data_IF_396630477416
#
_entry.id   IF_396630477416
#
_cell.length_a   1.000
_cell.length_b   1.000
_cell.length_c   1.000
_cell.angle_alpha   90.00
_cell.angle_beta   90.00
_cell.angle_gamma   90.00
#
_symmetry.space_group_name_H-M   'P 1'
#
loop_
_entity.id
_entity.type
_entity.pdbx_description
1 polymer ?
#
# COMPACT_ATOMS: atom_id res chain seq x y z
N UNK A 1 2.02 -23.18 -14.93
CA UNK A 1 2.05 -24.03 -13.48
C UNK A 1 3.50 -23.83 -13.33
N UNK A 2 4.20 -22.58 -12.97
CA UNK A 2 5.57 -22.53 -12.43
C UNK A 2 5.43 -22.83 -10.64
N UNK A 3 5.92 -23.73 -10.40
CA UNK A 3 6.31 -24.40 -9.09
C UNK A 3 7.44 -24.01 -8.53
N UNK A 4 8.18 -23.09 -7.83
CA UNK A 4 8.57 -23.35 -6.66
C UNK A 4 9.93 -24.34 -6.77
N UNK A 5 10.61 -24.53 -7.38
CA UNK A 5 11.68 -25.54 -6.90
C UNK A 5 12.88 -25.20 -7.14
N UNK A 6 13.71 -25.78 -5.65
CA UNK A 6 15.10 -25.35 -5.15
C UNK A 6 16.41 -25.59 -5.87
N UNK A 7 16.83 -24.57 -5.84
CA UNK A 7 18.18 -24.86 -6.39
C UNK A 7 19.59 -24.96 -5.08
N UNK A 8 20.11 -25.91 -4.56
CA UNK A 8 21.00 -26.38 -3.56
C UNK A 8 22.66 -25.38 -3.82
N UNK A 9 23.29 -24.85 -3.32
CA UNK A 9 24.74 -24.98 -3.77
C UNK A 9 25.57 -25.27 -2.31
N UNK A 10 26.45 -25.88 -2.56
CA UNK A 10 27.79 -26.14 -1.34
C UNK A 10 28.30 -24.88 -1.70
N UNK A 11 28.78 -24.53 -0.57
CA UNK A 11 30.41 -23.77 -0.36
C UNK A 11 30.95 -24.38 0.87
N UNK A 12 32.68 -24.59 0.69
CA UNK A 12 33.06 -24.93 1.30
C UNK A 12 33.98 -23.78 2.00
N UNK A 13 34.39 -23.88 3.41
CA UNK A 13 34.89 -22.99 3.94
C UNK A 13 36.46 -22.95 4.14
N UNK A 14 37.30 -21.60 4.26
CA UNK A 14 38.39 -21.42 4.34
C UNK A 14 38.72 -20.78 5.40
N UNK A 15 39.72 -21.41 6.30
CA UNK A 15 39.73 -20.36 7.60
C UNK A 15 40.78 -19.63 7.96
N UNK A 16 41.17 -18.63 8.47
CA UNK A 16 42.02 -17.91 8.58
C UNK A 16 41.74 -17.64 10.44
N UNK A 17 42.71 -17.83 11.16
CA UNK A 17 43.07 -17.21 12.67
C UNK A 17 43.60 -16.22 12.75
N UNK A 18 42.80 -15.37 13.84
CA UNK A 18 43.44 -14.29 14.52
C UNK A 18 43.22 -13.57 15.36
N UNK A 19 43.50 -13.69 17.02
CA UNK A 19 42.70 -13.22 17.75
C UNK A 19 43.07 -11.68 17.72
N UNK A 20 41.73 -11.29 18.49
CA UNK A 20 42.33 -10.26 19.24
C UNK A 20 40.71 -9.95 20.27
N UNK A 21 41.19 -9.77 21.74
CA UNK A 21 39.97 -10.03 22.12
C UNK A 21 39.53 -8.61 22.39
N UNK A 22 38.60 -7.94 21.67
CA UNK A 22 37.32 -7.01 22.15
C UNK A 22 36.28 -8.19 22.79
N UNK A 23 35.65 -7.66 23.90
CA UNK A 23 34.29 -7.99 24.17
C UNK A 23 33.21 -7.57 23.08
N UNK A 24 32.77 -8.67 22.74
CA UNK A 24 31.21 -8.60 21.39
C UNK A 24 30.30 -8.86 22.23
N UNK A 25 29.58 -7.63 22.26
CA UNK A 25 28.44 -7.92 22.81
C UNK A 25 27.41 -7.78 21.44
N UNK A 26 27.80 -9.54 21.12
CA UNK A 26 27.27 -10.08 20.38
C UNK A 26 25.08 -10.29 20.47
N UNK A 27 24.54 -8.77 20.00
CA UNK A 27 23.25 -9.20 19.70
C UNK A 27 23.61 -10.13 18.65
N UNK A 28 22.77 -11.43 19.33
CA UNK A 28 22.36 -12.38 18.21
C UNK A 28 21.45 -12.10 17.70
N UNK A 29 21.91 -11.70 16.54
CA UNK A 29 20.60 -11.05 15.35
C UNK A 29 20.83 -12.45 14.40
N UNK A 30 19.38 -13.36 15.25
CA UNK A 30 19.07 -14.19 14.09
C UNK A 30 20.13 -14.38 13.08
N UNK A 31 21.00 -15.75 13.00
CA UNK A 31 20.88 -16.07 12.09
C UNK A 31 20.51 -15.96 10.94
N UNK A 32 20.60 -15.26 9.60
CA UNK A 32 19.48 -14.84 8.59
C UNK A 32 19.47 -16.04 7.66
N UNK A 33 18.69 -16.49 8.06
CA UNK A 33 18.12 -17.66 7.53
C UNK A 33 17.56 -17.53 6.17
N UNK A 34 18.30 -18.65 5.22
CA UNK A 34 18.28 -18.24 4.21
C UNK A 34 17.13 -17.98 3.82
N UNK A 35 16.84 -16.60 3.01
CA UNK A 35 15.04 -16.35 2.60
C UNK A 35 14.54 -17.12 1.72
N UNK A 36 14.99 -17.67 1.06
CA UNK A 36 14.26 -18.80 0.25
C UNK A 36 14.18 -20.60 0.97
N UNK A 37 14.49 -20.19 2.07
CA UNK A 37 13.99 -21.40 2.96
C UNK A 37 13.23 -21.15 3.86
N UNK A 38 13.27 -19.98 4.41
CA UNK A 38 11.91 -19.18 5.15
C UNK A 38 10.89 -19.75 5.00
N UNK A 39 9.73 -19.75 6.02
CA UNK A 39 8.36 -20.36 6.09
C UNK A 39 7.74 -18.92 6.47
N UNK A 40 7.17 -18.04 5.44
CA UNK A 40 6.20 -16.75 6.04
C UNK A 40 4.92 -17.29 6.62
N UNK A 41 4.30 -16.77 7.83
CA UNK A 41 2.94 -16.91 7.97
C UNK A 41 2.20 -15.66 7.88
N UNK A 42 2.47 -14.94 7.47
CA UNK A 42 2.03 -13.57 6.96
C UNK A 42 2.64 -13.44 5.38
N UNK A 43 0.99 -12.57 5.38
CA UNK A 43 1.59 -12.22 3.65
C UNK A 43 0.78 -11.17 3.35
N UNK A 44 1.54 -9.66 2.56
CA UNK A 44 0.36 -8.67 2.54
C UNK A 44 0.64 -8.63 0.61
N UNK A 45 -0.09 -7.90 0.03
CA UNK A 45 -0.02 -7.45 -1.01
C UNK A 45 0.20 -6.37 -1.49
N UNK A 46 1.00 -5.17 -2.10
CA UNK A 46 1.34 -3.95 -2.19
C UNK A 46 1.54 -3.37 -3.61
N UNK A 47 0.52 -2.48 -4.00
CA UNK A 47 1.24 -1.85 -5.12
C UNK A 47 0.33 -0.75 -5.31
N UNK A 48 1.12 0.64 -5.65
CA UNK A 48 0.70 1.85 -6.21
C UNK A 48 -0.16 1.86 -7.36
N UNK A 49 -0.45 3.71 -7.74
CA UNK A 49 -0.97 3.93 -9.08
C UNK A 49 -1.72 2.95 -9.81
N UNK A 50 -2.88 2.04 -8.81
CA UNK A 50 -3.68 0.97 -9.24
C UNK A 50 -5.17 1.51 -10.00
N UNK A 51 -5.75 2.73 -9.79
CA UNK A 51 -6.98 2.73 -9.71
C UNK A 51 -6.99 3.34 -11.49
N UNK A 52 -8.18 2.70 -12.09
CA UNK A 52 -8.33 2.76 -13.60
C UNK A 52 -9.24 4.17 -13.76
N UNK A 53 -8.85 5.00 -14.74
CA UNK A 53 -9.52 6.15 -15.38
C UNK A 53 -10.91 5.38 -15.61
N UNK A 54 -12.01 6.06 -15.66
CA UNK A 54 -13.86 5.48 -15.71
C UNK A 54 -14.16 5.77 -17.13
N UNK A 55 -13.20 6.16 -17.60
CA UNK A 55 -13.23 6.51 -19.20
C UNK A 55 -12.42 6.34 -19.97
N UNK A 56 -11.18 5.90 -19.92
CA UNK A 56 -9.93 5.69 -20.79
C UNK A 56 -8.52 4.73 -19.93
N UNK A 57 -8.96 3.85 -19.08
CA UNK A 57 -7.52 3.20 -18.40
C UNK A 57 -6.41 4.44 -18.12
N UNK A 58 -5.76 4.14 -17.20
CA UNK A 58 -4.71 4.78 -15.93
C UNK A 58 -3.85 6.36 -16.71
N UNK A 59 -3.48 5.46 -17.95
CA UNK A 59 -2.59 6.65 -18.17
C UNK A 59 -2.22 7.36 -19.66
N UNK A 60 -2.88 6.92 -20.71
CA UNK A 60 -2.31 6.37 -22.13
C UNK A 60 -3.28 7.11 -23.00
N UNK A 61 -4.27 7.75 -23.13
CA UNK A 61 -4.99 8.57 -24.17
C UNK A 61 -5.43 7.83 -24.98
N UNK A 62 -5.62 8.37 -26.33
CA UNK A 62 -6.05 8.11 -27.20
C UNK A 62 -5.07 6.55 -28.07
N UNK A 63 -3.94 6.57 -27.59
CA UNK A 63 -2.76 5.42 -27.81
C UNK A 63 -3.26 4.42 -26.81
N UNK A 64 -4.11 4.32 -25.80
CA UNK A 64 -4.33 3.05 -25.16
C UNK A 64 -4.71 1.86 -25.97
N UNK A 65 -3.48 1.09 -25.40
CA UNK A 65 -3.42 -0.80 -25.95
C UNK A 65 -4.08 -1.42 -25.27
N UNK A 66 -4.39 -2.41 -25.15
CA UNK A 66 -5.22 -3.51 -24.81
C UNK A 66 -4.84 -3.96 -23.08
N UNK A 67 -3.34 -3.76 -23.38
CA UNK A 67 -2.27 -3.73 -21.89
C UNK A 67 -3.11 -2.47 -20.62
N UNK A 68 -3.39 -1.58 -21.22
CA UNK A 68 -3.64 -0.42 -20.54
C UNK A 68 -4.74 -0.75 -19.99
N UNK A 69 -5.88 -0.83 -21.12
CA UNK A 69 -7.00 -0.77 -20.82
C UNK A 69 -7.79 -1.86 -19.78
N UNK A 70 -7.11 -3.03 -19.88
CA UNK A 70 -7.40 -4.30 -18.56
C UNK A 70 -6.11 -4.74 -17.56
N UNK A 71 -5.06 -3.63 -17.63
CA UNK A 71 -4.01 -3.64 -16.45
C UNK A 71 -4.84 -3.76 -14.86
N UNK A 72 -5.64 -3.15 -14.69
CA UNK A 72 -6.01 -2.80 -13.67
C UNK A 72 -6.97 -4.92 -13.13
N UNK A 73 -7.63 -4.99 -14.06
CA UNK A 73 -8.47 -6.28 -14.08
C UNK A 73 -7.94 -7.56 -14.17
N UNK A 74 -6.40 -7.29 -14.80
CA UNK A 74 -5.53 -8.65 -14.63
C UNK A 74 -4.57 -8.56 -13.45
N UNK A 75 -4.28 -7.68 -13.23
CA UNK A 75 -3.46 -7.35 -11.92
C UNK A 75 -4.55 -7.75 -11.08
N UNK A 76 -6.31 -7.71 -11.01
CA UNK A 76 -6.64 -8.35 -9.97
C UNK A 76 -7.31 -9.63 -9.89
N UNK A 77 -7.01 -9.96 -11.00
CA UNK A 77 -7.48 -11.50 -11.10
C UNK A 77 -5.83 -12.05 -11.03
N UNK A 78 -5.35 -12.22 -11.25
CA UNK A 78 -4.27 -12.51 -10.64
C UNK A 78 -3.31 -12.84 -9.13
N UNK A 79 -4.15 -11.27 -8.53
CA UNK A 79 -3.93 -11.43 -6.83
C UNK A 79 -4.73 -12.51 -6.46
N UNK A 80 -6.29 -12.59 -7.19
CA UNK A 80 -7.44 -13.61 -6.24
C UNK A 80 -6.43 -14.73 -6.73
N UNK A 81 -6.44 -15.31 -7.82
CA UNK A 81 -5.44 -16.30 -7.85
C UNK A 81 -4.14 -17.13 -7.09
N UNK A 82 -3.32 -15.87 -6.93
CA UNK A 82 -2.27 -15.82 -6.03
C UNK A 82 -3.18 -16.08 -4.66
N UNK A 83 -3.35 -15.37 -3.88
CA UNK A 83 -4.32 -15.49 -2.78
C UNK A 83 -4.73 -16.65 -2.24
N UNK A 84 -5.48 -17.36 -3.32
CA UNK A 84 -6.08 -18.98 -3.17
C UNK A 84 -5.25 -19.85 -3.63
N UNK A 85 -3.63 -19.79 -3.69
CA UNK A 85 -2.80 -20.70 -4.15
C UNK A 85 -1.44 -20.52 -3.14
N UNK A 86 -1.38 -19.39 -2.82
CA UNK A 86 -0.12 -19.38 -1.62
C UNK A 86 0.18 -20.14 -0.59
N UNK A 87 -1.03 -20.64 0.07
CA UNK A 87 -1.53 -21.23 1.20
C UNK A 87 -0.77 -20.65 2.51
N UNK A 88 -0.10 -19.58 2.58
CA UNK A 88 0.01 -18.19 3.16
C UNK A 88 -1.23 -17.70 3.68
N UNK A 89 -2.22 -16.69 4.37
CA UNK A 89 -3.60 -16.51 4.56
C UNK A 89 -2.75 -14.84 4.18
N UNK A 90 -3.32 -13.82 3.18
CA UNK A 90 -3.21 -12.74 2.58
C UNK A 90 -4.08 -11.86 3.87
N UNK A 91 -3.44 -11.02 4.55
CA UNK A 91 -3.93 -10.47 5.37
C UNK A 91 -4.38 -9.14 5.30
N UNK A 92 -3.39 -8.02 4.48
CA UNK A 92 -4.15 -7.27 3.37
C UNK A 92 -3.35 -6.73 2.38
N UNK A 93 -4.10 -5.98 1.83
CA UNK A 93 -3.43 -5.13 0.23
C UNK A 93 -3.04 -3.52 0.63
N UNK A 94 -2.12 -3.12 0.33
CA UNK A 94 -1.36 -2.28 0.75
C UNK A 94 -1.31 -0.71 -0.55
N UNK A 95 -1.93 -0.14 -0.35
CA UNK A 95 -2.74 0.60 -1.50
C UNK A 95 -1.50 1.54 -1.36
N UNK A 96 -0.66 1.55 -2.38
CA UNK A 96 0.34 3.35 -1.97
C UNK A 96 -0.48 4.93 -3.08
N UNK A 97 -1.74 4.47 -2.64
CA UNK A 97 -2.28 5.84 -3.24
C UNK A 97 -3.05 5.57 -4.72
N UNK A 98 -2.99 6.83 -5.77
CA UNK A 98 -3.55 7.09 -6.79
C UNK A 98 -4.78 5.87 -7.33
N UNK A 99 -5.75 6.02 -6.08
CA UNK A 99 -6.81 4.97 -6.04
C UNK A 99 -7.67 5.35 -6.96
N UNK A 100 -7.76 7.20 -7.28
CA UNK A 100 -8.93 7.14 -8.32
C UNK A 100 -8.87 8.40 -8.68
N UNK A 101 -7.73 7.69 -10.07
CA UNK A 101 -7.40 8.53 -11.10
C UNK A 101 -8.45 9.09 -12.17
N UNK A 102 -8.68 10.36 -12.91
CA UNK A 102 -7.34 10.71 -12.74
C UNK A 102 -7.45 12.73 -11.74
N UNK A 103 -8.75 12.25 -10.82
CA UNK A 103 -8.72 13.28 -10.05
C UNK A 103 -9.65 13.14 -8.98
N UNK A 104 -9.33 12.26 -8.60
CA UNK A 104 -10.00 11.78 -7.00
C UNK A 104 -11.69 11.70 -7.25
N UNK A 105 -12.23 11.69 -5.78
CA UNK A 105 -13.10 11.75 -5.85
C UNK A 105 -13.95 13.35 -6.08
N UNK A 106 -15.00 13.91 -7.25
CA UNK A 106 -15.23 15.07 -7.70
C UNK A 106 -16.21 15.97 -6.41
N UNK A 107 -17.17 14.73 -6.15
CA UNK A 107 -18.12 15.52 -5.51
C UNK A 107 -18.82 13.85 -4.48
N UNK A 108 -19.42 14.42 -3.09
CA UNK A 108 -19.65 13.69 -2.31
C UNK A 108 -20.81 12.44 -3.18
N UNK A 109 -21.91 12.63 -3.97
CA UNK A 109 -22.53 12.28 -4.70
C UNK A 109 -21.74 10.74 -5.50
N UNK A 110 -20.61 11.66 -6.02
CA UNK A 110 -19.87 10.89 -6.95
C UNK A 110 -18.87 9.51 -6.55
N UNK A 111 -19.16 9.66 -4.91
CA UNK A 111 -18.22 8.97 -4.01
C UNK A 111 -18.45 7.39 -4.74
N UNK A 112 -19.56 7.01 -3.90
CA UNK A 112 -19.93 5.32 -4.28
C UNK A 112 -19.65 5.05 -5.95
N UNK A 113 -19.97 5.83 -6.73
CA UNK A 113 -19.68 5.42 -8.23
C UNK A 113 -18.28 5.17 -8.39
N UNK A 114 -17.66 6.05 -7.95
CA UNK A 114 -15.96 6.33 -8.02
C UNK A 114 -15.26 4.63 -7.09
N UNK A 115 -15.75 4.37 -6.14
CA UNK A 115 -15.62 3.37 -4.95
C UNK A 115 -15.70 1.54 -5.84
N UNK A 116 -16.55 2.14 -7.01
CA UNK A 116 -17.51 0.76 -7.44
C UNK A 116 -16.72 0.07 -8.99
N UNK A 117 -16.15 1.72 -9.29
CA UNK A 117 -15.69 1.32 -10.35
C UNK A 117 -14.58 1.30 -10.43
N UNK A 118 -13.68 1.87 -9.38
CA UNK A 118 -12.10 1.41 -9.20
C UNK A 118 -11.52 0.67 -8.29
N UNK A 119 -12.85 0.04 -7.15
CA UNK A 119 -11.92 -0.49 -6.01
C UNK A 119 -12.73 -2.00 -6.14
N UNK A 120 -14.84 -1.78 -6.29
CA UNK A 120 -15.14 -2.76 -5.45
C UNK A 120 -15.80 -3.46 -6.75
N UNK A 121 -16.05 -3.30 -7.66
CA UNK A 121 -16.28 -4.50 -8.97
C UNK A 121 -14.87 -4.62 -9.53
N UNK A 122 -13.47 -4.27 -9.01
CA UNK A 122 -12.40 -4.83 -10.11
C UNK A 122 -11.69 -5.66 -9.14
N UNK A 123 -11.86 -5.78 -8.13
CA UNK A 123 -11.81 -6.30 -6.54
C UNK A 123 -12.45 -7.58 -6.18
N UNK A 124 -13.16 -7.92 -6.53
CA UNK A 124 -14.41 -8.78 -5.94
C UNK A 124 -14.02 -10.16 -6.12
N UNK A 125 -12.98 -10.71 -6.63
CA UNK A 125 -12.97 -12.25 -6.70
C UNK A 125 -12.96 -12.74 -4.97
N UNK A 126 -12.89 -14.15 -4.84
CA UNK A 126 -13.61 -14.71 -3.75
C UNK A 126 -12.33 -14.51 -2.51
N UNK A 127 -11.13 -14.98 -3.47
CA UNK A 127 -10.08 -15.45 -2.54
C UNK A 127 -9.68 -13.61 -1.52
N UNK A 128 -10.24 -12.53 -2.85
CA UNK A 128 -9.90 -11.24 -2.48
C UNK A 128 -10.59 -9.86 -1.62
N UNK A 129 -12.02 -10.65 -2.26
CA UNK A 129 -13.09 -9.75 -2.08
C UNK A 129 -13.34 -9.29 -0.46
N UNK A 130 -12.99 -9.64 0.99
CA UNK A 130 -13.16 -9.25 1.95
C UNK A 130 -11.26 -9.33 2.83
N UNK A 131 -10.66 -8.92 2.12
CA UNK A 131 -9.10 -8.17 2.73
C UNK A 131 -9.14 -7.15 2.81
N UNK A 132 -8.78 -6.53 4.26
CA UNK A 132 -8.34 -5.11 4.65
C UNK A 132 -7.49 -4.62 3.47
N UNK A 133 -8.44 -3.27 2.89
CA UNK A 133 -7.28 -2.42 2.14
C UNK A 133 -6.77 -1.31 2.72
N UNK A 134 -5.14 -0.89 3.17
CA UNK A 134 -4.76 -0.17 4.07
C UNK A 134 -3.95 0.64 2.98
N UNK A 135 -4.72 2.52 2.95
CA UNK A 135 -4.28 2.91 1.72
C UNK A 135 -3.98 4.05 2.21
N UNK A 136 -3.39 5.23 1.74
CA UNK A 136 -2.82 6.42 1.47
C UNK A 136 -3.38 7.21 0.13
N UNK A 137 -3.25 8.56 0.69
CA UNK A 137 -3.53 9.10 -0.50
C UNK A 137 -2.45 9.36 -1.49
N UNK A 138 -2.74 9.52 -2.91
CA UNK A 138 -1.90 9.73 -3.82
C UNK A 138 -2.43 11.27 -4.40
N UNK A 139 -1.37 11.60 -5.36
CA UNK A 139 -1.68 12.93 -6.07
C UNK A 139 -2.98 13.46 -6.40
N UNK A 140 -3.21 12.24 -7.74
CA UNK A 140 -4.35 12.10 -8.47
C UNK A 140 -5.67 12.01 -7.30
N UNK A 141 -5.70 11.43 -6.17
CA UNK A 141 -6.73 11.20 -5.15
C UNK A 141 -7.09 13.04 -4.93
N UNK A 142 -6.07 14.04 -4.68
CA UNK A 142 -6.30 15.03 -4.62
C UNK A 142 -6.69 16.24 -5.58
N UNK A 143 -6.59 15.30 -6.98
CA UNK A 143 -7.13 16.35 -8.36
C UNK A 143 -5.93 15.97 -9.12
N UNK A 144 -4.91 15.47 -8.82
CA UNK A 144 -3.66 15.20 -9.94
C UNK A 144 -3.50 16.76 -10.53
N UNK A 145 -3.42 17.12 -11.87
CA UNK A 145 -2.85 18.37 -12.34
C UNK A 145 -4.09 19.27 -12.59
N UNK A 146 -4.90 19.19 -12.21
CA UNK A 146 -6.30 19.68 -12.51
C UNK A 146 -7.10 20.43 -10.83
N UNK A 147 -7.91 21.21 -11.35
CA UNK A 147 -8.55 21.69 -10.19
C UNK A 147 -8.93 21.27 -8.86
N UNK A 148 -8.83 21.88 -7.65
CA UNK A 148 -9.13 20.81 -6.25
C UNK A 148 -10.77 21.25 -6.27
N UNK A 149 -11.19 22.41 -6.33
CA UNK A 149 -12.13 22.69 -5.97
C UNK A 149 -13.43 22.53 -7.58
N UNK A 150 -14.62 21.77 -7.02
CA UNK A 150 -15.62 21.18 -7.86
C UNK A 150 -17.07 21.75 -7.55
N UNK A 151 -17.89 21.93 -8.49
CA UNK A 151 -19.42 22.28 -8.50
C UNK A 151 -20.24 21.09 -9.02
N UNK A 152 -20.51 20.24 -8.30
CA UNK A 152 -20.90 19.01 -8.81
C UNK A 152 -19.61 18.55 -9.36
N UNK A 153 -19.61 17.81 -10.50
CA UNK A 153 -18.90 16.48 -10.82
C UNK A 153 -17.61 17.66 -11.20
N UNK A 154 -18.13 18.62 -12.05
CA UNK A 154 -17.34 19.83 -12.87
C UNK A 154 -16.36 20.39 -11.92
N UNK A 155 -14.75 20.09 -12.47
CA UNK A 155 -13.85 21.10 -11.59
C UNK A 155 -13.95 22.33 -12.04
N UNK A 156 -13.95 23.23 -11.14
CA UNK A 156 -13.63 24.26 -10.58
C UNK A 156 -12.51 25.22 -10.12
N UNK A 157 -12.16 26.36 -10.93
CA UNK A 157 -10.98 27.46 -10.06
C UNK A 157 -11.42 27.49 -8.61
N UNK A 158 -10.95 27.12 -7.60
CA UNK A 158 -10.94 27.73 -6.15
C UNK A 158 -10.72 29.43 -6.44
N UNK A 159 -11.94 30.34 -5.79
CA UNK A 159 -11.46 31.63 -5.65
C UNK A 159 -11.23 32.27 -4.36
N UNK A 160 -10.92 31.70 -3.29
CA UNK A 160 -10.80 32.29 -2.12
C UNK A 160 -9.47 30.66 -1.54
N UNK A 161 -8.50 31.07 -1.10
CA UNK A 161 -7.33 30.02 -0.20
C UNK A 161 -8.43 28.96 1.00
N UNK A 162 -9.54 29.69 1.67
CA UNK A 162 -9.95 28.97 2.35
C UNK A 162 -11.02 27.87 0.93
N UNK A 163 -11.44 27.84 -0.08
CA UNK A 163 -12.26 27.45 -0.73
C UNK A 163 -11.33 26.14 -0.95
N UNK A 164 -9.66 26.46 -1.15
CA UNK A 164 -8.44 25.23 -1.50
C UNK A 164 -8.50 24.48 -0.60
N UNK A 165 -8.35 24.78 0.51
CA UNK A 165 -8.53 24.24 1.86
C UNK A 165 -9.49 23.17 2.50
N UNK A 166 -10.91 23.72 1.87
CA UNK A 166 -11.76 22.99 2.41
C UNK A 166 -12.06 22.07 0.99
N UNK A 167 -11.25 22.21 -0.12
CA UNK A 167 -11.34 21.29 -1.15
C UNK A 167 -10.75 20.15 -0.71
N UNK A 168 -9.19 20.54 -0.71
CA UNK A 168 -8.49 19.61 -0.11
C UNK A 168 -9.07 18.40 0.88
N UNK A 169 -9.35 18.91 2.45
CA UNK A 169 -10.11 18.34 2.82
C UNK A 169 -11.10 17.38 2.66
N UNK A 170 -12.16 17.84 1.76
CA UNK A 170 -13.14 17.01 0.92
C UNK A 170 -12.84 15.71 0.38
N UNK A 171 -11.59 16.02 -0.38
CA UNK A 171 -10.61 14.81 -0.89
C UNK A 171 -10.39 13.52 -0.01
N UNK A 172 -9.38 14.10 1.29
CA UNK A 172 -9.12 13.32 1.91
C UNK A 172 -10.46 12.69 2.50
N UNK A 173 -11.54 13.63 3.20
CA UNK A 173 -12.62 12.91 3.99
C UNK A 173 -13.47 11.98 3.11
N UNK A 174 -14.02 11.98 1.96
CA UNK A 174 -14.84 11.14 1.07
C UNK A 174 -14.25 9.73 0.86
N UNK A 175 -12.95 9.62 0.92
CA UNK A 175 -12.46 8.30 1.02
C UNK A 175 -11.61 7.94 2.55
N UNK A 176 -11.42 8.75 3.58
CA UNK A 176 -11.97 8.36 5.05
C UNK A 176 -13.20 7.97 5.57
N UNK A 177 -13.95 8.71 5.26
CA UNK A 177 -15.10 8.17 5.55
C UNK A 177 -15.75 6.75 4.46
N UNK A 178 -15.25 6.76 4.13
CA UNK A 178 -16.11 5.73 2.48
C UNK A 178 -16.00 4.20 3.46
N UNK A 179 -17.24 3.88 3.54
CA UNK A 179 -17.50 2.59 4.11
C UNK A 179 -17.59 1.52 2.75
N UNK A 180 -17.16 0.42 2.75
CA UNK A 180 -16.83 -0.76 1.80
C UNK A 180 -18.13 -1.74 2.16
N UNK A 181 -19.01 -2.06 0.79
CA UNK A 181 -19.83 -2.63 1.06
C UNK A 181 -19.16 -4.45 1.20
N UNK A 182 -18.12 -4.22 1.05
CA UNK A 182 -17.06 -6.12 1.28
C UNK A 182 -17.02 -5.78 3.07
N UNK A 183 -17.42 -5.75 3.70
CA UNK A 183 -17.06 -5.91 5.04
C UNK A 183 -16.26 -4.86 5.83
N UNK A 184 -16.70 -4.08 5.17
CA UNK A 184 -15.66 -2.49 5.75
C UNK A 184 -14.01 -2.36 5.40
N UNK A 185 -13.98 -2.91 4.42
CA UNK A 185 -12.51 -2.93 3.81
C UNK A 185 -11.61 -2.38 3.91
N UNK A 186 -11.84 -0.89 3.58
CA UNK A 186 -11.29 0.35 2.79
C UNK A 186 -11.33 1.02 4.16
N UNK A 187 -9.43 0.66 4.56
CA UNK A 187 -8.83 1.62 5.44
C UNK A 187 -7.74 2.87 4.92
N UNK A 188 -8.87 4.04 5.47
CA UNK A 188 -7.45 5.50 5.35
C UNK A 188 -7.89 6.02 6.21
N UNK A 189 -7.29 5.62 7.20
CA UNK A 189 -8.42 6.94 8.36
C UNK A 189 -8.06 8.26 8.48
N UNK A 190 -6.79 8.57 7.96
CA UNK A 190 -6.34 9.96 8.13
C UNK A 190 -5.15 10.11 7.19
N UNK A 191 -4.48 11.36 7.69
CA UNK A 191 -3.13 11.77 6.24
C UNK A 191 -2.19 10.40 7.04
N UNK A 192 -1.89 10.51 8.13
CA UNK A 192 -1.01 9.83 9.06
C UNK A 192 -1.87 8.42 10.14
N UNK A 193 -1.47 7.95 9.53
CA UNK A 193 -1.84 6.10 10.80
C UNK A 193 -0.96 5.03 10.65
N UNK A 194 -1.33 4.33 11.57
CA UNK A 194 -1.00 3.05 11.43
C UNK A 194 -1.80 1.89 11.51
N UNK A 195 -1.56 0.87 10.46
CA UNK A 195 -2.59 -0.59 10.85
C UNK A 195 -1.51 -1.09 11.29
N UNK A 196 -1.98 -1.96 11.78
CA UNK A 196 -1.29 -3.37 12.73
C UNK A 196 -1.98 -4.85 12.49
N UNK A 197 -0.99 -5.66 11.71
CA UNK A 197 -1.41 -7.24 11.84
C UNK A 197 -0.76 -7.71 12.73
N UNK A 198 -1.53 -8.55 13.51
CA UNK A 198 -1.01 -9.69 14.45
C UNK A 198 -2.09 -11.27 13.96
N UNK A 199 -1.17 -11.73 14.07
CA UNK A 199 -0.69 -13.19 13.69
C UNK A 199 -0.40 -14.06 14.98
N UNK A 200 -1.33 -14.04 15.56
CA UNK A 200 -1.58 -15.22 16.92
C UNK A 200 -0.71 -16.35 16.69
N UNK A 201 -0.85 -17.04 16.08
CA UNK A 201 -0.47 -18.03 16.22
C UNK A 201 1.10 -18.55 15.70
N UNK A 202 1.84 -17.22 14.97
CA UNK A 202 3.12 -17.53 14.77
C UNK A 202 3.74 -16.16 15.69
N UNK A 203 2.79 -15.73 16.28
CA UNK A 203 3.48 -14.35 17.45
C UNK A 203 4.06 -13.71 16.63
N UNK A 204 3.84 -13.18 15.25
CA UNK A 204 4.41 -12.23 14.59
C UNK A 204 3.37 -11.21 14.82
N UNK A 205 3.71 -9.41 14.77
CA UNK A 205 3.11 -8.63 14.35
C UNK A 205 4.19 -7.75 13.99
N UNK A 206 3.18 -6.47 12.73
CA UNK A 206 3.43 -6.01 11.80
C UNK A 206 3.08 -4.58 12.00
N UNK A 207 3.30 -3.97 12.16
CA UNK A 207 3.44 -2.01 12.16
C UNK A 207 3.29 -1.66 11.04
N UNK A 208 2.42 -0.96 10.60
CA UNK A 208 2.40 -0.58 8.42
C UNK A 208 2.26 1.11 9.12
N UNK A 209 3.22 1.81 8.36
CA UNK A 209 2.97 3.33 8.95
C UNK A 209 2.61 3.88 7.37
N UNK A 210 1.54 4.41 7.22
CA UNK A 210 1.05 4.75 6.14
C UNK A 210 0.88 6.40 6.38
N UNK A 211 1.91 7.18 5.06
CA UNK A 211 2.33 8.56 5.45
C UNK A 211 1.66 9.13 3.62
N UNK A 212 0.66 10.07 4.50
CA UNK A 212 0.73 11.00 2.99
C UNK A 212 1.80 12.12 2.65
N UNK A 213 2.83 11.95 1.71
CA UNK A 213 3.11 12.45 1.23
C UNK A 213 2.90 13.59 0.01
N UNK A 214 1.52 13.68 0.13
CA UNK A 214 1.36 15.15 -0.45
C UNK A 214 1.14 16.17 0.55
N UNK A 215 1.00 16.24 1.94
CA UNK A 215 1.07 16.92 3.03
C UNK A 215 2.38 17.75 2.90
N UNK A 216 2.02 19.05 2.89
CA UNK A 216 2.57 20.03 1.73
C UNK A 216 3.92 20.83 2.83
N UNK A 217 3.90 20.27 4.32
CA UNK A 217 4.75 20.45 4.92
C UNK A 217 6.22 19.66 4.95
N UNK A 218 6.42 18.95 3.86
CA UNK A 218 7.35 17.53 3.12
C UNK A 218 8.29 18.19 2.17
N UNK A 219 7.38 17.95 1.41
CA UNK A 219 7.23 17.98 -0.06
C UNK A 219 6.79 19.41 -0.87
N UNK A 220 7.29 20.40 -1.64
CA UNK A 220 6.96 21.13 -2.46
C UNK A 220 6.11 20.50 -3.98
N UNK A 221 5.32 20.88 -4.95
CA UNK A 221 4.44 20.71 -5.89
C UNK A 221 5.52 20.04 -6.91
N UNK A 222 5.97 18.67 -6.78
CA UNK A 222 6.80 17.54 -7.80
C UNK A 222 5.77 16.49 -8.14
N UNK A 223 5.45 16.64 -9.57
CA UNK A 223 4.53 15.36 -10.14
C UNK A 223 4.96 14.11 -10.04
N UNK A 224 5.48 13.86 -8.31
CA UNK A 224 6.09 12.73 -8.16
C UNK A 224 6.24 12.09 -6.61
N UNK A 225 4.65 12.16 -6.22
CA UNK A 225 4.81 12.00 -4.90
C UNK A 225 4.36 10.46 -4.70
N UNK A 226 5.30 9.37 -4.38
CA UNK A 226 5.55 8.04 -4.17
C UNK A 226 4.55 8.07 -2.55
N UNK A 227 3.70 7.31 -2.52
CA UNK A 227 3.35 6.97 -1.53
C UNK A 227 4.29 6.05 -0.48
N UNK A 228 4.59 6.40 0.71
CA UNK A 228 5.56 5.12 1.19
C UNK A 228 5.43 4.48 2.25
N UNK A 229 5.11 2.75 2.30
CA UNK A 229 4.73 2.58 3.77
C UNK A 229 5.95 1.77 4.41
N UNK A 230 6.34 2.42 5.19
CA UNK A 230 7.40 1.66 6.37
C UNK A 230 6.77 0.80 6.84
N UNK A 231 7.76 -0.70 6.60
CA UNK A 231 7.31 -1.87 7.60
C UNK A 231 7.96 -1.77 8.63
N UNK A 232 7.64 -2.14 10.21
CA UNK A 232 8.21 -2.80 11.47
C UNK A 232 7.93 -4.15 11.91
N UNK A 233 8.79 -4.53 11.51
CA UNK A 233 8.18 -6.10 12.31
C UNK A 233 8.67 -6.45 13.54
N UNK A 234 8.29 -6.63 14.55
CA UNK A 234 8.19 -6.86 16.09
C UNK A 234 8.10 -7.90 16.73
N UNK A 235 8.88 -9.12 17.14
CA UNK A 235 8.40 -10.43 18.04
C UNK A 235 7.72 -9.79 18.94
N UNK A 236 6.34 -10.58 19.33
CA UNK A 236 5.75 -10.43 21.15
C UNK A 236 6.45 -11.19 21.75
N UNK A 237 7.03 -10.34 22.54
CA UNK A 237 7.90 -10.51 23.86
C UNK A 237 7.66 -9.56 24.28
N UNK A 238 6.88 -9.39 25.80
CA UNK A 238 6.71 -8.55 26.57
C UNK A 238 7.79 -7.78 26.79
N UNK A 239 8.04 -5.91 26.61
CA UNK A 239 9.36 -5.84 27.02
C UNK A 239 8.74 -4.01 26.77
N UNK A 240 8.49 -3.59 27.66
CA UNK A 240 8.73 -2.24 27.55
C UNK A 240 9.59 -1.03 26.99
N UNK A 241 9.01 -0.25 26.32
CA UNK A 241 9.06 0.59 25.29
C UNK A 241 9.89 1.79 26.05
N UNK A 242 11.44 1.76 25.66
CA UNK A 242 12.46 2.90 25.71
C UNK A 242 12.79 2.87 24.22
N UNK A 243 12.46 4.15 24.14
CA UNK A 243 12.80 4.68 22.54
C UNK A 243 14.40 5.06 22.42
N UNK A 244 14.68 4.29 21.60
CA UNK A 244 15.87 4.43 20.08
C UNK A 244 16.00 3.83 19.16
N UNK A 245 15.66 4.51 17.80
CA UNK A 245 15.80 4.48 16.69
C UNK A 245 15.71 3.39 15.85
N UNK A 246 14.34 2.99 14.86
CA UNK A 246 14.49 2.14 14.28
C UNK A 246 15.10 1.77 13.36
N UNK A 247 15.76 0.85 12.95
CA UNK A 247 16.23 0.01 12.14
C UNK A 247 15.68 -0.30 10.54
N UNK A 248 16.37 0.28 9.34
CA UNK A 248 15.31 0.04 8.32
C UNK A 248 15.75 -1.63 7.95
N UNK A 249 14.49 -2.15 7.35
CA UNK A 249 14.37 -3.19 6.49
C UNK A 249 13.81 -2.77 5.36
N UNK A 250 14.72 -2.84 4.21
CA UNK A 250 14.33 -2.28 2.16
C UNK A 250 13.44 -3.37 2.24
N UNK A 251 12.68 -2.58 0.99
CA UNK A 251 11.96 -2.90 0.23
C UNK A 251 12.34 -3.23 -1.52
N UNK A 252 12.70 -4.58 -1.95
CA UNK A 252 12.98 -4.13 -3.22
C UNK A 252 12.29 -4.60 -4.20
#
# INVERSE_FOLDING_TARGET
MLSCNKLASTAAPFAFVGGSSGLTVALDLADPSDPASAKYTVSVFTFGDWGATTYFGSCCGSNANNYNLNAQETVATLMDIEAGSCGVPVQAILGHGDSLYWTGINSLESCDERFDASCEAKYDGDNIKNIPWVNAMGNHDYGGSNCICSVGNALVKCNTTEELFQGLENKLKWQAEYTSPNGDRWNMNDHFYIHRIEDTNSGVSIDIFNVDTNDADIHGPTSSSNATVTLAVAPLTAATLSAKTPSAVVVT
#
